data_IF_989288906540
#
_entry.id   IF_989288906540
#
_cell.length_a   1.000
_cell.length_b   1.000
_cell.length_c   1.000
_cell.angle_alpha   90.00
_cell.angle_beta   90.00
_cell.angle_gamma   90.00
#
_symmetry.space_group_name_H-M   'P 1'
#
loop_
_entity.id
_entity.type
_entity.pdbx_description
1 polymer ?
#
# COMPACT_ATOMS: atom_id res chain seq x y z
N UNK A 1 12.69 -1.09 34.79
CA UNK A 1 12.54 -1.72 33.81
C UNK A 1 11.93 -0.36 32.86
N UNK A 2 12.88 0.07 31.81
CA UNK A 2 12.44 0.90 30.78
C UNK A 2 12.65 0.26 29.42
N UNK A 3 12.05 -0.21 28.64
CA UNK A 3 11.53 -0.84 27.11
C UNK A 3 11.64 0.35 26.42
N UNK A 4 13.01 0.16 25.66
CA UNK A 4 13.65 0.81 24.80
C UNK A 4 12.87 1.46 23.20
N UNK A 5 12.76 2.80 23.25
CA UNK A 5 12.29 3.20 22.22
C UNK A 5 12.47 3.26 20.56
N UNK A 6 13.34 2.42 20.42
CA UNK A 6 13.69 2.12 18.89
C UNK A 6 12.81 1.51 18.17
N UNK A 7 11.75 0.72 18.22
CA UNK A 7 10.87 0.26 17.55
C UNK A 7 9.58 1.03 16.93
N UNK A 8 10.10 2.64 17.91
CA UNK A 8 9.05 3.80 17.34
C UNK A 8 9.75 4.24 16.13
N UNK A 9 10.80 4.39 15.79
CA UNK A 9 11.32 5.09 14.78
C UNK A 9 11.27 4.20 13.64
N UNK A 10 10.93 3.19 13.47
CA UNK A 10 10.98 2.51 11.97
C UNK A 10 9.78 2.77 11.35
N UNK A 11 8.73 2.06 11.94
CA UNK A 11 7.38 2.98 11.32
C UNK A 11 7.43 4.61 11.54
N UNK A 12 7.44 5.06 12.10
CA UNK A 12 7.78 6.79 11.87
C UNK A 12 8.40 7.36 11.03
N UNK A 13 9.69 6.46 10.57
CA UNK A 13 10.35 6.75 9.67
C UNK A 13 10.18 5.91 7.98
N UNK A 14 9.54 5.32 8.07
CA UNK A 14 8.97 5.08 6.99
C UNK A 14 7.91 6.08 5.93
N UNK A 15 6.91 6.32 7.45
CA UNK A 15 6.05 7.45 6.75
C UNK A 15 6.71 9.03 6.40
N UNK A 16 7.81 9.26 7.00
CA UNK A 16 8.24 10.61 6.82
C UNK A 16 9.57 10.14 5.61
N UNK A 17 10.11 8.95 4.83
CA UNK A 17 10.86 8.85 3.92
C UNK A 17 9.69 8.37 2.61
N UNK A 18 8.68 8.21 2.60
CA UNK A 18 7.78 7.79 1.67
C UNK A 18 6.84 9.37 1.10
N UNK A 19 7.62 10.43 2.15
CA UNK A 19 7.55 11.75 2.13
C UNK A 19 8.54 12.80 1.29
N UNK A 20 9.76 12.20 1.33
CA UNK A 20 10.54 12.67 1.16
C UNK A 20 11.08 12.06 -0.43
N UNK A 21 10.71 10.90 -0.97
CA UNK A 21 11.16 10.27 -2.16
C UNK A 21 10.08 10.36 -3.39
N UNK A 22 9.58 11.54 -2.78
CA UNK A 22 8.18 12.06 -4.01
C UNK A 22 8.92 13.40 -4.29
N UNK A 23 9.94 14.11 -4.70
CA UNK A 23 10.67 14.96 -5.32
C UNK A 23 11.17 14.65 -5.96
N UNK A 24 11.00 13.96 -7.36
CA UNK A 24 11.81 14.03 -8.61
C UNK A 24 11.02 14.00 -10.13
N UNK A 25 11.38 14.89 -10.82
CA UNK A 25 10.53 14.87 -11.91
C UNK A 25 10.42 14.07 -12.96
N UNK A 26 9.76 13.62 -13.48
CA UNK A 26 10.03 12.37 -14.73
C UNK A 26 10.87 12.86 -15.85
N UNK A 27 11.68 11.67 -16.23
CA UNK A 27 12.56 11.66 -16.83
C UNK A 27 13.15 10.29 -17.30
N UNK A 28 12.56 10.78 -19.15
CA UNK A 28 13.33 9.90 -20.38
C UNK A 28 13.75 8.22 -19.87
N UNK A 29 12.61 7.55 -20.71
CA UNK A 29 13.55 6.48 -22.15
C UNK A 29 14.14 5.05 -21.14
N UNK A 30 13.01 3.84 -21.68
CA UNK A 30 14.11 2.59 -22.51
C UNK A 30 12.91 1.99 -22.96
N UNK A 31 12.38 1.95 -24.68
CA UNK A 31 11.37 1.22 -24.75
C UNK A 31 12.09 0.08 -25.41
N UNK A 32 11.87 -1.31 -24.67
CA UNK A 32 12.44 -2.37 -25.25
C UNK A 32 11.63 -3.07 -26.38
N UNK A 33 12.03 -3.13 -27.63
CA UNK A 33 11.99 -4.02 -28.55
C UNK A 33 11.06 -4.78 -29.30
N UNK A 34 10.15 -4.19 -29.99
CA UNK A 34 9.58 -5.01 -30.68
C UNK A 34 10.57 -5.92 -32.47
N UNK A 35 10.10 -7.18 -32.41
CA UNK A 35 10.53 -7.88 -33.53
C UNK A 35 9.92 -7.49 -34.90
N UNK A 36 10.56 -7.61 -35.64
CA UNK A 36 10.72 -7.38 -36.99
C UNK A 36 10.38 -8.25 -38.37
N UNK A 37 9.58 -7.87 -39.37
CA UNK A 37 9.54 -8.43 -40.95
C UNK A 37 8.18 -8.85 -41.20
N UNK A 38 7.35 -9.03 -42.69
CA UNK A 38 8.99 -8.08 -43.60
C UNK A 38 8.00 -7.02 -44.57
N UNK A 39 8.65 -6.27 -45.25
CA UNK A 39 7.79 -5.75 -46.31
C UNK A 39 8.12 -6.26 -47.38
N UNK A 40 7.13 -5.88 -48.47
CA UNK A 40 6.62 -6.51 -50.30
C UNK A 40 5.62 -6.18 -50.13
N UNK A 41 4.75 -5.86 -51.57
CA UNK A 41 5.23 -5.20 -52.32
C UNK A 41 4.57 -3.76 -52.78
N UNK A 42 5.07 -3.09 -54.62
CA UNK A 42 4.30 -1.98 -54.81
C UNK A 42 3.19 -2.56 -55.84
N UNK A 43 2.54 -1.10 -56.02
CA UNK A 43 1.98 -0.59 -57.22
C UNK A 43 0.30 -0.24 -57.10
N UNK A 44 -0.04 0.78 -57.42
CA UNK A 44 -1.25 1.30 -58.46
C UNK A 44 -1.12 2.59 -57.98
N UNK A 45 -0.73 3.51 -58.64
CA UNK A 45 -1.21 4.87 -58.95
C UNK A 45 -3.15 5.08 -60.22
N UNK A 46 -4.16 4.48 -59.46
CA UNK A 46 -5.10 5.08 -60.15
C UNK A 46 -5.86 6.61 -59.51
N UNK A 47 -5.71 7.53 -60.41
CA UNK A 47 -6.59 8.64 -60.02
C UNK A 47 -7.94 8.67 -59.72
N UNK A 48 -8.60 9.49 -58.55
CA UNK A 48 -10.29 9.45 -58.26
C UNK A 48 -10.13 10.78 -57.89
N UNK A 49 -10.07 12.09 -58.47
CA UNK A 49 -10.97 13.29 -57.59
C UNK A 49 -11.65 12.78 -57.07
N UNK A 50 -11.45 12.76 -55.67
CA UNK A 50 -12.53 13.10 -54.46
C UNK A 50 -13.55 14.50 -54.42
N UNK A 51 -14.68 14.73 -54.48
CA UNK A 51 -15.18 15.61 -54.92
C UNK A 51 -14.89 16.70 -53.25
N UNK A 52 -14.82 17.76 -53.73
CA UNK A 52 -14.54 18.80 -52.31
C UNK A 52 -15.99 18.66 -51.00
N UNK A 53 -16.25 18.66 -50.04
CA UNK A 53 -16.76 18.15 -48.77
C UNK A 53 -17.94 19.53 -48.93
N UNK A 54 -19.03 19.02 -49.07
CA UNK A 54 -20.40 20.24 -49.26
C UNK A 54 -20.22 21.20 -48.14
N UNK A 55 -19.98 22.85 -48.26
CA UNK A 55 -20.37 23.53 -47.57
C UNK A 55 -21.54 23.30 -46.96
N UNK A 56 -20.66 22.95 -45.77
CA UNK A 56 -21.72 23.19 -44.25
C UNK A 56 -22.04 24.56 -44.10
N UNK A 57 -22.50 25.31 -44.16
CA UNK A 57 -23.33 26.16 -43.69
C UNK A 57 -23.94 25.95 -42.66
N UNK A 58 -23.32 25.32 -41.48
CA UNK A 58 -24.05 25.71 -40.12
C UNK A 58 -23.55 26.68 -39.96
N UNK A 59 -25.06 27.30 -38.72
CA UNK A 59 -24.46 28.78 -37.77
C UNK A 59 -23.16 28.77 -37.49
N UNK A 60 -22.05 29.51 -37.77
CA UNK A 60 -20.87 29.74 -36.78
C UNK A 60 -21.12 30.20 -35.65
N UNK A 61 -22.45 29.52 -34.78
CA UNK A 61 -21.72 29.73 -33.53
C UNK A 61 -20.24 29.18 -32.74
N UNK A 62 -19.44 28.94 -33.61
CA UNK A 62 -18.35 28.77 -32.90
C UNK A 62 -17.91 29.93 -31.54
N UNK A 63 -18.70 29.63 -30.13
CA UNK A 63 -18.46 30.25 -29.25
C UNK A 63 -16.39 30.41 -29.20
N UNK A 64 -16.41 31.36 -29.37
CA UNK A 64 -14.44 31.77 -28.99
C UNK A 64 -14.61 31.58 -27.91
N UNK A 65 -14.37 30.02 -27.14
CA UNK A 65 -14.03 30.18 -26.15
C UNK A 65 -12.62 31.26 -25.77
N UNK A 66 -12.58 31.90 -24.67
CA UNK A 66 -11.43 32.79 -24.15
C UNK A 66 -10.45 31.60 -24.34
N UNK A 67 -9.42 32.08 -24.48
CA UNK A 67 -8.12 31.56 -24.56
C UNK A 67 -8.25 31.11 -22.59
N UNK A 68 -8.26 31.99 -22.04
CA UNK A 68 -8.19 31.93 -20.21
C UNK A 68 -9.42 30.43 -19.96
N UNK A 69 -10.42 30.73 -20.59
CA UNK A 69 -11.84 29.73 -20.22
C UNK A 69 -10.87 28.68 -21.05
N UNK A 70 -10.09 28.18 -22.05
CA UNK A 70 -9.38 27.21 -21.80
C UNK A 70 -8.52 26.19 -21.33
N UNK A 71 -7.64 27.37 -20.57
CA UNK A 71 -6.86 26.80 -20.03
C UNK A 71 -7.54 26.12 -18.14
N UNK A 72 -8.52 27.15 -18.17
CA UNK A 72 -9.06 26.92 -16.48
C UNK A 72 -9.66 25.66 -17.25
N UNK A 73 -10.34 25.09 -18.22
CA UNK A 73 -10.76 23.41 -18.47
C UNK A 73 -9.74 22.43 -18.29
N UNK A 74 -8.31 23.12 -18.79
CA UNK A 74 -7.55 22.39 -19.23
C UNK A 74 -7.01 22.24 -17.73
N UNK A 75 -6.97 23.05 -16.55
CA UNK A 75 -6.72 22.85 -15.49
C UNK A 75 -7.63 21.71 -14.71
N UNK A 76 -9.07 22.01 -14.92
CA UNK A 76 -10.28 21.46 -13.89
C UNK A 76 -9.61 19.66 -14.34
N UNK A 77 -9.67 19.61 -15.76
CA UNK A 77 -9.18 18.27 -16.35
C UNK A 77 -8.17 17.49 -15.83
N UNK A 78 -7.14 18.14 -15.75
CA UNK A 78 -5.34 17.81 -15.23
C UNK A 78 -5.88 17.62 -13.37
N UNK A 79 -6.48 18.35 -12.69
CA UNK A 79 -6.73 17.79 -11.22
C UNK A 79 -7.65 16.78 -11.16
N UNK A 80 -8.50 16.43 -11.52
CA UNK A 80 -9.62 14.91 -11.94
C UNK A 80 -8.55 14.15 -12.39
N UNK A 81 -7.72 14.32 -13.30
CA UNK A 81 -6.86 13.37 -13.91
C UNK A 81 -5.87 12.49 -12.69
N UNK A 82 -5.41 13.73 -12.17
CA UNK A 82 -4.29 13.91 -10.84
C UNK A 82 -5.15 12.59 -9.63
N UNK A 83 -6.44 13.50 -9.37
CA UNK A 83 -7.28 12.83 -8.56
C UNK A 83 -7.53 11.26 -8.25
N UNK A 84 -8.21 11.06 -9.79
CA UNK A 84 -8.09 9.63 -10.18
C UNK A 84 -7.47 8.74 -9.88
N UNK A 85 -5.94 9.04 -10.61
CA UNK A 85 -4.72 8.28 -10.50
C UNK A 85 -4.35 8.24 -8.99
N UNK A 86 -4.51 9.31 -8.09
CA UNK A 86 -3.99 9.05 -6.63
C UNK A 86 -5.27 7.76 -5.91
N UNK A 87 -6.89 7.85 -6.36
CA UNK A 87 -7.43 7.12 -5.49
C UNK A 87 -6.76 5.52 -6.33
N UNK A 88 -7.14 5.61 -7.63
CA UNK A 88 -6.39 4.15 -8.09
C UNK A 88 -5.18 3.46 -7.10
N UNK A 89 -4.21 4.30 -7.20
CA UNK A 89 -3.08 3.94 -6.39
C UNK A 89 -3.69 3.20 -4.72
N UNK A 90 -4.37 4.51 -4.35
CA UNK A 90 -4.67 4.18 -3.29
C UNK A 90 -5.87 2.79 -3.04
N UNK A 91 -6.49 2.90 -3.67
CA UNK A 91 -7.35 1.53 -4.20
C UNK A 91 -6.39 0.41 -3.91
N UNK A 92 -6.28 0.44 -5.02
CA UNK A 92 -4.87 -0.67 -5.40
C UNK A 92 -4.08 -1.20 -4.10
N UNK A 93 -3.91 -0.35 -3.34
CA UNK A 93 -2.64 -0.66 -2.59
C UNK A 93 -3.41 -1.14 -1.00
N UNK A 94 -4.57 -0.92 -0.92
CA UNK A 94 -5.40 -1.81 -0.34
C UNK A 94 -5.91 -0.64 1.34
N UNK A 95 -5.45 0.89 0.71
CA UNK A 95 -5.51 1.89 1.98
C UNK A 95 -6.50 1.86 2.72
N UNK A 96 -7.35 1.78 2.04
CA UNK A 96 -9.12 2.03 2.03
C UNK A 96 -9.39 1.06 3.46
N UNK A 97 -8.60 0.11 3.66
CA UNK A 97 -9.12 -0.84 5.00
C UNK A 97 -9.78 0.04 5.72
N UNK A 98 -9.06 0.51 6.51
CA UNK A 98 -9.49 1.11 7.87
C UNK A 98 -9.95 3.19 7.97
N UNK A 99 -9.43 3.65 7.20
CA UNK A 99 -9.44 4.98 7.27
C UNK A 99 -9.38 5.59 6.12
N UNK A 100 -10.40 5.50 4.83
CA UNK A 100 -11.11 5.66 3.80
C UNK A 100 -10.88 7.67 3.67
N UNK A 101 -11.86 8.21 4.51
CA UNK A 101 -12.21 9.46 4.63
C UNK A 101 -10.54 10.74 4.91
N UNK A 102 -10.33 9.87 5.48
CA UNK A 102 -8.52 10.59 6.26
C UNK A 102 -7.81 10.49 5.13
N UNK A 103 -7.96 8.92 3.87
CA UNK A 103 -7.11 9.10 2.87
C UNK A 103 -7.17 9.68 2.06
N UNK A 104 -8.86 10.02 1.72
CA UNK A 104 -9.21 10.74 0.43
C UNK A 104 -9.11 12.34 1.10
N UNK A 105 -9.08 12.56 2.30
CA UNK A 105 -9.10 13.87 2.40
C UNK A 105 -7.25 14.33 2.51
N UNK A 106 -6.76 13.39 2.54
CA UNK A 106 -4.62 13.40 2.77
C UNK A 106 -4.48 13.40 0.75
N UNK A 107 -5.10 12.60 0.08
CA UNK A 107 -5.34 13.22 -1.71
C UNK A 107 -5.87 14.70 -1.82
N UNK A 108 -6.99 15.15 -1.44
CA UNK A 108 -7.37 16.16 -1.51
C UNK A 108 -6.52 17.20 -1.51
N UNK A 109 -5.72 17.51 0.27
CA UNK A 109 -4.63 18.20 0.26
C UNK A 109 -3.82 18.41 -0.35
N UNK A 110 -3.00 17.43 -1.27
CA UNK A 110 -1.65 17.18 -1.84
C UNK A 110 -2.27 17.67 -3.16
N UNK A 111 -3.59 16.96 -3.92
CA UNK A 111 -3.63 17.46 -5.20
C UNK A 111 -4.34 18.19 -5.42
N UNK A 112 -4.89 19.24 -4.82
CA UNK A 112 -5.90 20.75 -4.95
C UNK A 112 -5.19 21.65 -5.14
N UNK A 113 -3.61 22.10 -4.96
CA UNK A 113 -2.46 23.29 -4.71
C UNK A 113 -2.87 24.03 -5.82
N UNK A 114 -3.54 23.54 -7.22
CA UNK A 114 -3.57 24.34 -8.14
C UNK A 114 -5.15 24.86 -8.81
N UNK A 115 -5.99 24.28 -7.80
CA UNK A 115 -7.58 24.54 -8.07
C UNK A 115 -7.18 25.54 -6.77
N UNK A 116 -6.53 25.76 -5.39
CA UNK A 116 -6.36 26.73 -4.83
C UNK A 116 -5.88 27.90 -5.25
N UNK A 117 -4.79 27.99 -6.20
CA UNK A 117 -3.98 28.48 -6.79
C UNK A 117 -5.19 29.85 -7.46
N UNK A 118 -5.85 28.82 -8.22
CA UNK A 118 -6.63 29.83 -9.05
C UNK A 118 -8.22 29.72 -8.80
N UNK A 119 -8.37 30.37 -7.65
CA UNK A 119 -9.96 29.77 -6.46
C UNK A 119 -10.83 30.75 -7.37
N UNK A 120 -10.38 32.36 -7.37
CA UNK A 120 -11.39 33.57 -8.17
C UNK A 120 -11.71 33.45 -9.40
N UNK A 121 -10.09 32.76 -10.18
CA UNK A 121 -10.99 31.94 -11.58
C UNK A 121 -11.78 31.61 -11.96
N UNK A 122 -11.59 30.40 -10.83
CA UNK A 122 -12.60 29.39 -11.39
C UNK A 122 -13.87 29.49 -10.71
N UNK A 123 -13.87 30.45 -9.75
CA UNK A 123 -15.37 30.50 -9.26
C UNK A 123 -16.04 31.47 -10.53
N UNK A 124 -15.59 32.52 -10.94
CA UNK A 124 -16.07 33.23 -11.93
C UNK A 124 -16.42 32.52 -13.05
N UNK A 125 -15.95 31.69 -13.66
CA UNK A 125 -16.11 30.60 -14.49
C UNK A 125 -17.21 29.15 -14.32
N UNK A 126 -17.36 29.37 -13.04
CA UNK A 126 -18.22 27.78 -12.45
C UNK A 126 -19.18 27.13 -13.06
N UNK A 127 -20.29 27.71 -13.75
CA UNK A 127 -21.10 27.45 -14.46
C UNK A 127 -20.96 26.86 -16.09
N UNK A 128 -20.16 27.37 -16.47
CA UNK A 128 -19.10 27.02 -17.64
C UNK A 128 -18.49 26.00 -17.51
N UNK A 129 -17.58 25.60 -16.53
CA UNK A 129 -16.70 24.75 -16.48
C UNK A 129 -17.35 23.77 -15.58
N UNK A 130 -18.51 23.57 -15.08
CA UNK A 130 -19.10 22.23 -14.13
C UNK A 130 -18.93 21.77 -13.21
N UNK A 131 -18.38 22.96 -12.12
CA UNK A 131 -18.07 22.93 -10.75
C UNK A 131 -18.74 23.32 -10.32
N UNK A 132 -19.25 22.08 -9.04
CA UNK A 132 -20.41 22.63 -8.26
C UNK A 132 -19.49 22.46 -6.78
N UNK A 133 -19.30 23.74 -6.17
CA UNK A 133 -18.67 24.19 -4.62
C UNK A 133 -18.97 25.54 -4.59
N UNK A 134 -18.71 25.99 -3.09
CA UNK A 134 -18.92 27.31 -2.68
C UNK A 134 -17.15 28.07 -3.00
N UNK A 135 -16.49 27.23 -2.97
CA UNK A 135 -15.05 27.66 -2.80
C UNK A 135 -13.75 26.44 -3.54
N UNK A 136 -12.49 26.83 -3.24
CA UNK A 136 -11.65 25.95 -4.05
C UNK A 136 -11.71 24.43 -3.11
N UNK A 137 -12.34 24.42 -2.34
CA UNK A 137 -11.71 23.02 -1.65
C UNK A 137 -13.30 22.40 -2.09
N UNK A 138 -14.78 23.13 -1.94
CA UNK A 138 -15.51 22.55 -2.64
C UNK A 138 -15.60 21.72 -3.99
N UNK A 139 -15.06 22.84 -4.88
CA UNK A 139 -14.65 21.73 -6.18
C UNK A 139 -14.02 20.99 -6.18
N UNK A 140 -12.51 21.18 -5.25
CA UNK A 140 -12.34 19.85 -5.34
C UNK A 140 -12.71 18.58 -4.65
N UNK A 141 -13.36 18.41 -3.47
CA UNK A 141 -14.13 17.58 -3.21
C UNK A 141 -15.30 17.45 -4.03
N UNK A 142 -15.65 17.61 -5.04
CA UNK A 142 -17.07 17.66 -6.06
C UNK A 142 -16.10 17.12 -7.34
N UNK A 143 -15.11 17.82 -7.87
CA UNK A 143 -13.94 16.73 -8.91
C UNK A 143 -13.76 15.08 -8.25
N UNK A 144 -13.49 14.96 -7.11
CA UNK A 144 -13.44 13.92 -6.77
C UNK A 144 -14.36 12.68 -6.07
N UNK A 145 -15.86 13.62 -5.81
CA UNK A 145 -16.77 12.71 -5.66
C UNK A 145 -17.42 12.38 -6.72
N UNK A 146 -17.49 13.28 -8.05
CA UNK A 146 -18.00 13.13 -9.08
C UNK A 146 -16.84 11.59 -9.68
N UNK A 147 -15.49 11.58 -10.04
CA UNK A 147 -14.87 10.35 -9.77
C UNK A 147 -15.02 9.12 -9.38
N UNK A 148 -15.23 8.80 -7.89
CA UNK A 148 -16.29 8.28 -7.11
C UNK A 148 -17.53 7.76 -7.53
N UNK A 149 -18.14 8.35 -7.77
CA UNK A 149 -19.76 8.26 -8.27
C UNK A 149 -19.50 7.30 -9.17
N UNK A 150 -18.65 8.06 -10.23
CA UNK A 150 -18.44 7.22 -11.82
C UNK A 150 -18.22 5.45 -11.42
N UNK A 151 -17.20 5.91 -10.95
CA UNK A 151 -16.34 4.12 -10.31
C UNK A 151 -17.21 3.16 -10.25
N UNK A 152 -17.66 3.65 -8.34
CA UNK A 152 -18.36 2.78 -7.47
C UNK A 152 -19.72 2.42 -8.08
N UNK A 153 -20.39 3.57 -9.16
CA UNK A 153 -21.70 3.28 -9.65
C UNK A 153 -22.34 3.92 -8.24
N UNK A 154 -22.73 4.83 -7.67
CA UNK A 154 -22.88 5.20 -6.16
C UNK A 154 -24.65 5.30 -6.33
N UNK A 155 -25.31 4.82 -6.02
CA UNK A 155 -26.84 4.76 -6.26
C UNK A 155 -27.10 6.45 -6.13
N UNK A 156 -28.21 6.67 -6.96
CA UNK A 156 -28.58 7.71 -7.20
C UNK A 156 -29.06 8.86 -6.63
N UNK A 157 -29.16 8.40 -5.35
CA UNK A 157 -29.35 9.23 -4.44
C UNK A 157 -28.28 9.48 -3.21
N UNK A 158 -26.89 9.33 -3.82
CA UNK A 158 -26.02 9.61 -2.92
C UNK A 158 -25.60 11.41 -2.85
N UNK A 159 -26.29 12.22 -1.91
CA UNK A 159 -25.23 13.31 -2.08
C UNK A 159 -23.52 13.42 -1.79
N UNK A 160 -23.25 14.05 -2.07
CA UNK A 160 -21.56 14.89 -1.88
C UNK A 160 -21.56 14.57 -0.18
N UNK A 161 -22.55 15.42 0.53
CA UNK A 161 -22.39 15.69 2.08
C UNK A 161 -23.00 14.29 2.39
N UNK A 162 -23.85 13.40 2.45
CA UNK A 162 -23.86 11.97 2.64
C UNK A 162 -22.67 10.90 2.44
N UNK A 163 -22.27 10.86 1.31
CA UNK A 163 -20.96 10.37 0.72
C UNK A 163 -19.50 10.98 2.08
N UNK A 164 -19.21 11.87 1.80
CA UNK A 164 -18.37 12.36 3.04
C UNK A 164 -18.64 12.08 4.43
N UNK A 165 -19.79 12.36 5.29
CA UNK A 165 -20.31 11.54 6.22
C UNK A 165 -20.07 10.10 6.30
N UNK A 166 -20.71 9.72 5.84
CA UNK A 166 -20.26 8.19 6.04
C UNK A 166 -18.83 7.82 5.84
N UNK A 167 -17.99 8.37 5.20
CA UNK A 167 -16.72 7.84 5.21
C UNK A 167 -15.94 8.20 6.75
N UNK A 168 -16.55 9.71 7.15
CA UNK A 168 -16.57 9.97 8.09
C UNK A 168 -16.30 8.96 9.39
N UNK A 169 -17.98 8.37 9.82
CA UNK A 169 -18.16 7.16 10.63
C UNK A 169 -17.88 6.11 10.57
N UNK A 170 -17.20 6.01 9.19
CA UNK A 170 -16.21 4.67 8.88
C UNK A 170 -14.89 5.14 9.64
N UNK A 171 -13.95 5.95 9.35
CA UNK A 171 -13.04 6.29 9.94
C UNK A 171 -13.03 6.64 11.56
N UNK A 172 -14.51 6.83 12.21
CA UNK A 172 -14.94 6.76 13.34
C UNK A 172 -14.88 5.44 14.17
N UNK A 173 -15.59 4.50 13.20
CA UNK A 173 -16.02 3.14 13.55
C UNK A 173 -14.58 2.31 13.75
N UNK A 174 -13.45 2.79 12.71
CA UNK A 174 -12.23 2.06 12.76
C UNK A 174 -11.49 2.26 13.96
N UNK A 175 -11.77 3.90 14.28
CA UNK A 175 -10.80 4.60 15.43
C UNK A 175 -11.06 3.37 16.69
N UNK A 176 -12.83 3.34 16.94
CA UNK A 176 -13.00 2.51 18.00
C UNK A 176 -13.01 1.29 18.12
N UNK A 177 -13.16 0.48 16.74
CA UNK A 177 -12.71 -1.05 17.33
C UNK A 177 -11.16 -1.08 17.18
N UNK A 178 -10.71 -1.01 15.95
CA UNK A 178 -9.52 -1.55 16.10
C UNK A 178 -8.08 -0.55 16.35
N UNK A 179 -8.20 0.74 15.98
CA UNK A 179 -7.24 1.68 16.55
C UNK A 179 -6.85 2.53 17.74
N UNK A 180 -7.64 2.72 18.19
CA UNK A 180 -7.73 3.34 19.87
C UNK A 180 -7.11 2.44 20.84
N UNK A 181 -7.04 1.34 20.57
CA UNK A 181 -6.76 0.45 21.37
C UNK A 181 -5.96 -0.72 21.71
N UNK A 182 -4.42 -0.13 21.75
CA UNK A 182 -3.63 -0.93 21.37
C UNK A 182 -3.85 -2.60 21.63
N UNK A 183 -4.16 -3.34 22.00
CA UNK A 183 -4.91 -4.75 22.03
C UNK A 183 -5.76 -4.95 21.10
N UNK A 184 -6.20 -4.16 20.49
CA UNK A 184 -7.24 -4.64 18.87
C UNK A 184 -6.50 -4.21 18.04
N UNK A 185 -5.67 -3.80 17.97
CA UNK A 185 -4.36 -3.44 16.30
C UNK A 185 -3.76 -4.09 16.16
N UNK A 186 -3.09 -5.35 16.97
CA UNK A 186 -2.32 -6.35 16.68
C UNK A 186 -3.08 -7.46 16.91
N UNK A 187 -2.17 -8.85 16.91
CA UNK A 187 -2.06 -9.82 17.78
C UNK A 187 -3.34 -10.84 17.28
N UNK A 188 -4.12 -11.89 18.40
CA UNK A 188 -5.16 -12.46 18.29
C UNK A 188 -6.49 -11.57 18.19
N UNK A 189 -6.15 -10.50 18.76
CA UNK A 189 -7.61 -9.87 19.23
C UNK A 189 -7.84 -8.90 18.02
N UNK A 190 -6.95 -8.78 16.93
CA UNK A 190 -7.43 -8.03 15.80
C UNK A 190 -8.05 -8.47 14.79
N UNK A 191 -8.60 -9.45 14.77
CA UNK A 191 -9.09 -10.06 13.73
C UNK A 191 -10.51 -9.83 13.99
N UNK A 192 -10.96 -10.43 15.58
CA UNK A 192 -12.45 -10.57 15.32
C UNK A 192 -13.02 -8.90 15.78
N UNK A 193 -11.95 -7.90 16.09
CA UNK A 193 -11.87 -6.46 16.35
C UNK A 193 -12.39 -5.94 14.76
N UNK A 194 -11.29 -6.72 13.62
CA UNK A 194 -11.53 -6.25 12.21
C UNK A 194 -12.72 -6.73 11.74
N UNK A 195 -13.63 -7.90 12.10
CA UNK A 195 -14.98 -8.45 11.19
C UNK A 195 -15.73 -7.12 12.13
N UNK A 196 -15.35 -7.23 13.37
CA UNK A 196 -16.82 -6.26 14.11
C UNK A 196 -16.61 -4.98 12.60
N UNK A 197 -15.59 -4.10 12.89
CA UNK A 197 -15.32 -2.94 11.95
C UNK A 197 -16.06 -3.03 11.03
N UNK A 198 -15.91 -4.63 9.71
CA UNK A 198 -16.01 -4.45 8.99
C UNK A 198 -17.37 -4.46 8.42
N UNK A 199 -18.15 -5.14 9.55
CA UNK A 199 -20.19 -5.20 9.83
C UNK A 199 -20.25 -3.84 10.22
N UNK A 200 -20.05 -3.31 10.76
CA UNK A 200 -20.34 -1.37 10.90
C UNK A 200 -20.32 -0.76 9.73
N UNK A 201 -19.08 -1.00 9.25
CA UNK A 201 -18.83 -0.29 8.05
C UNK A 201 -19.61 -0.57 6.99
N UNK A 202 -20.21 -1.80 6.45
CA UNK A 202 -21.26 -2.46 5.75
C UNK A 202 -22.50 -1.69 5.94
N UNK A 203 -22.88 -1.54 7.44
CA UNK A 203 -23.82 -1.22 7.49
C UNK A 203 -24.07 0.78 7.37
N UNK A 204 -23.00 1.29 7.40
CA UNK A 204 -22.87 2.55 6.77
C UNK A 204 -22.81 2.80 5.47
N UNK A 205 -22.34 2.06 4.89
CA UNK A 205 -21.55 2.31 3.53
C UNK A 205 -22.80 1.49 2.10
N UNK A 206 -23.04 0.63 2.78
CA UNK A 206 -23.81 -0.87 1.88
C UNK A 206 -23.07 -1.43 1.48
N UNK A 207 -24.04 -2.38 0.70
CA UNK A 207 -22.90 -3.96 0.60
C UNK A 207 -22.39 -3.28 -0.28
N UNK A 208 -23.02 -2.69 -1.60
CA UNK A 208 -22.47 -2.45 -2.94
C UNK A 208 -21.06 -1.58 -3.00
N UNK A 209 -21.56 -0.39 -2.17
CA UNK A 209 -19.89 0.20 -1.93
C UNK A 209 -19.28 -0.21 -1.16
N UNK A 210 -19.70 -0.70 0.21
CA UNK A 210 -18.52 -1.67 0.76
C UNK A 210 -17.42 -2.76 -0.06
N UNK A 211 -18.26 -3.76 -0.62
CA UNK A 211 -17.69 -4.55 -2.14
C UNK A 211 -16.86 -4.09 -2.93
N UNK A 212 -16.75 -2.58 -3.59
CA UNK A 212 -16.08 -1.80 -4.54
C UNK A 212 -15.42 -1.27 -3.78
N UNK A 213 -15.22 -0.34 -2.37
CA UNK A 213 -14.16 0.47 -2.22
C UNK A 213 -13.31 -0.65 -1.19
N UNK A 214 -13.73 -1.50 -0.74
CA UNK A 214 -13.51 -2.04 0.22
C UNK A 214 -12.88 -3.50 0.23
N UNK A 215 -13.62 -4.10 -0.57
CA UNK A 215 -13.36 -5.56 -1.09
C UNK A 215 -12.03 -5.96 -1.35
N UNK A 216 -10.96 -5.27 -2.14
CA UNK A 216 -9.29 -5.93 -2.04
C UNK A 216 -8.74 -5.42 -0.91
N UNK A 217 -9.18 -4.29 -0.24
CA UNK A 217 -8.10 -3.86 0.92
C UNK A 217 -8.82 -4.77 2.25
N UNK A 218 -9.95 -5.56 2.25
CA UNK A 218 -10.38 -6.57 2.85
C UNK A 218 -9.42 -7.85 3.00
N UNK A 219 -9.32 -8.18 1.70
CA UNK A 219 -8.84 -9.45 1.49
C UNK A 219 -7.65 -9.24 1.29
N UNK A 220 -6.71 -8.36 1.25
CA UNK A 220 -5.30 -7.89 1.43
C UNK A 220 -5.47 -7.66 3.42
N UNK A 221 -5.94 -7.66 3.94
CA UNK A 221 -5.67 -7.02 5.52
C UNK A 221 -6.17 -8.28 5.69
N UNK A 222 -6.94 -9.23 5.49
CA UNK A 222 -7.25 -10.75 5.37
C UNK A 222 -6.22 -11.68 5.40
N UNK A 223 -5.25 -11.30 4.46
CA UNK A 223 -4.76 -11.97 3.43
C UNK A 223 -3.56 -12.70 4.89
N UNK A 224 -3.17 -12.24 5.48
CA UNK A 224 -2.15 -13.02 6.67
C UNK A 224 -2.93 -13.83 7.53
N UNK A 225 -4.34 -13.55 8.15
CA UNK A 225 -4.59 -14.03 9.07
C UNK A 225 -4.98 -15.73 8.19
N UNK A 226 -5.52 -15.66 7.09
CA UNK A 226 -5.61 -17.05 6.25
C UNK A 226 -4.57 -17.49 6.04
N UNK A 227 -3.37 -17.29 5.80
CA UNK A 227 -2.26 -17.96 5.85
C UNK A 227 -2.06 -18.87 7.60
N UNK A 228 -2.63 -18.24 8.12
CA UNK A 228 -2.29 -18.46 9.50
C UNK A 228 -3.11 -19.54 9.74
N UNK A 229 -4.42 -19.57 9.50
CA UNK A 229 -5.03 -20.76 9.53
C UNK A 229 -4.95 -21.86 8.91
N UNK A 230 -4.84 -21.55 7.31
CA UNK A 230 -3.75 -22.40 6.42
C UNK A 230 -2.46 -23.23 7.11
N UNK A 231 -1.40 -22.53 7.74
CA UNK A 231 -0.81 -23.19 8.32
C UNK A 231 -0.85 -23.81 9.90
N UNK A 232 -2.36 -23.63 10.49
CA UNK A 232 -2.50 -24.95 11.54
C UNK A 232 -3.31 -26.00 11.25
N UNK A 233 -3.98 -25.80 10.04
CA UNK A 233 -5.00 -26.53 9.56
C UNK A 233 -4.28 -28.16 9.39
N UNK A 234 -4.34 -29.22 10.55
CA UNK A 234 -3.83 -30.03 10.70
C UNK A 234 -4.91 -31.19 9.57
N UNK A 235 -6.11 -30.95 9.08
CA UNK A 235 -6.60 -31.79 8.21
C UNK A 235 -5.80 -31.79 6.58
N UNK A 236 -5.24 -31.01 6.68
CA UNK A 236 -4.74 -30.37 5.09
C UNK A 236 -2.80 -30.43 5.23
N UNK A 237 -2.71 -31.42 4.07
CA UNK A 237 -1.23 -31.94 3.74
C UNK A 237 -0.88 -30.73 3.44
N UNK A 238 0.49 -30.62 3.55
CA UNK A 238 1.53 -29.19 3.10
C UNK A 238 1.34 -29.08 1.94
N UNK A 239 1.39 -29.89 0.99
CA UNK A 239 0.96 -29.04 -0.90
C UNK A 239 -0.32 -28.59 -0.51
N UNK A 240 -1.18 -29.60 0.08
CA UNK A 240 -2.21 -28.97 -0.35
C UNK A 240 -3.13 -27.41 0.29
N UNK A 241 -2.30 -27.30 1.41
CA UNK A 241 -1.99 -26.08 1.87
C UNK A 241 -1.82 -25.01 0.98
N UNK A 242 -0.10 -25.10 0.82
CA UNK A 242 0.35 -24.55 -0.59
C UNK A 242 -0.31 -23.85 -1.77
N UNK A 243 -1.27 -25.42 -2.41
CA UNK A 243 -2.17 -25.06 -3.28
C UNK A 243 -3.48 -23.87 -3.02
N UNK A 244 -4.16 -24.41 -1.95
CA UNK A 244 -5.43 -23.33 -1.49
C UNK A 244 -4.79 -21.86 -1.33
N UNK A 245 -3.29 -21.80 -0.95
CA UNK A 245 -2.73 -20.16 -0.96
C UNK A 245 -2.55 -19.80 -2.17
N UNK A 246 -2.50 -20.59 -3.13
CA UNK A 246 -2.20 -19.98 -4.46
C UNK A 246 -3.53 -19.90 -5.17
N UNK A 247 -4.81 -20.63 -4.63
CA UNK A 247 -5.84 -20.69 -5.25
C UNK A 247 -6.61 -19.16 -4.85
N UNK A 248 -6.01 -19.05 -3.44
CA UNK A 248 -6.66 -17.95 -2.86
C UNK A 248 -6.14 -16.50 -3.66
N UNK A 249 -5.11 -16.74 -3.57
CA UNK A 249 -3.78 -15.22 -4.61
C UNK A 249 -4.74 -15.51 -5.77
N UNK A 250 -4.79 -16.50 -6.69
CA UNK A 250 -5.44 -16.39 -8.06
C UNK A 250 -6.80 -15.96 -7.80
N UNK A 251 -7.73 -16.06 -7.00
CA UNK A 251 -8.86 -16.06 -6.59
C UNK A 251 -9.15 -14.06 -6.72
N UNK A 252 -8.16 -13.11 -5.76
CA UNK A 252 -8.00 -12.32 -5.56
C UNK A 252 -7.76 -11.77 -6.91
N UNK A 253 -6.76 -11.94 -7.35
CA UNK A 253 -6.60 -11.47 -8.83
C UNK A 253 -7.39 -11.11 -9.90
N UNK A 254 -7.87 -12.53 -9.83
CA UNK A 254 -9.35 -12.55 -11.30
C UNK A 254 -10.64 -11.87 -10.39
N UNK A 255 -10.88 -11.70 -9.42
CA UNK A 255 -11.67 -11.00 -8.46
C UNK A 255 -12.07 -9.15 -8.61
N UNK A 256 -10.83 -8.99 -8.60
CA UNK A 256 -10.40 -7.58 -8.33
C UNK A 256 -9.60 -6.77 -9.70
N UNK A 257 -9.66 -7.91 -10.37
CA UNK A 257 -8.75 -7.26 -11.62
C UNK A 257 -6.96 -6.68 -11.28
N UNK A 258 -6.19 -7.34 -10.59
CA UNK A 258 -4.96 -7.00 -9.80
C UNK A 258 -3.70 -8.22 -9.86
N UNK A 259 -2.67 -7.53 -10.49
CA UNK A 259 -1.83 -8.30 -10.33
C UNK A 259 -1.42 -8.67 -9.16
N UNK A 260 -0.76 -9.34 -8.31
CA UNK A 260 -0.92 -9.35 -6.44
C UNK A 260 0.70 -9.02 -6.25
N UNK A 261 1.34 -9.00 -6.99
CA UNK A 261 2.81 -7.87 -6.96
C UNK A 261 2.74 -6.89 -7.01
N UNK A 262 1.85 -5.95 -7.88
CA UNK A 262 1.67 -4.78 -7.56
C UNK A 262 0.78 -4.38 -6.50
N UNK A 263 0.35 -4.94 -5.83
CA UNK A 263 -0.36 -4.55 -4.52
C UNK A 263 0.03 -5.16 -3.16
N UNK A 264 0.78 -5.82 -3.17
CA UNK A 264 1.22 -6.77 -1.96
C UNK A 264 2.80 -6.65 -2.35
N UNK A 265 3.60 -6.89 -1.27
CA UNK A 265 5.36 -6.30 -1.42
C UNK A 265 5.22 -7.86 -2.10
N UNK A 266 6.00 -8.48 -3.10
CA UNK A 266 6.41 -9.23 -2.98
C UNK A 266 7.81 -10.12 -2.50
N UNK A 267 7.63 -9.36 -1.28
CA UNK A 267 8.86 -10.36 -0.81
C UNK A 267 7.50 -10.76 0.93
N UNK A 268 6.32 -10.64 0.79
CA UNK A 268 5.76 -10.72 2.26
C UNK A 268 4.61 -11.76 1.35
N UNK A 269 4.66 -11.58 0.31
CA UNK A 269 3.73 -12.95 -0.47
C UNK A 269 4.83 -14.10 -0.09
N UNK A 270 6.14 -14.09 -0.51
CA UNK A 270 6.95 -15.01 -0.35
C UNK A 270 7.35 -15.53 1.24
N UNK A 271 7.01 -14.62 2.13
CA UNK A 271 6.97 -15.11 3.18
C UNK A 271 6.25 -16.09 4.08
N UNK A 272 5.04 -15.50 3.53
CA UNK A 272 3.57 -15.98 3.75
C UNK A 272 3.59 -17.80 2.95
N UNK A 273 4.25 -17.67 1.80
CA UNK A 273 4.54 -19.02 1.24
C UNK A 273 5.22 -19.67 1.62
N UNK A 274 6.91 -19.37 2.58
CA UNK A 274 7.77 -19.94 3.30
C UNK A 274 7.21 -20.36 4.68
N UNK A 275 5.98 -19.67 5.05
CA UNK A 275 5.32 -20.11 6.70
C UNK A 275 4.76 -21.24 6.57
N UNK A 276 4.25 -21.44 5.29
CA UNK A 276 2.86 -22.77 5.00
C UNK A 276 3.99 -23.87 5.11
N UNK A 277 5.11 -23.40 3.90
CA UNK A 277 5.91 -24.45 3.92
C UNK A 277 6.56 -25.22 5.56
N UNK A 278 6.99 -24.05 6.15
CA UNK A 278 7.97 -24.37 7.03
C UNK A 278 6.95 -25.32 8.24
N UNK A 279 5.41 -25.22 7.91
CA UNK A 279 4.60 -26.09 8.56
C UNK A 279 4.89 -27.45 9.05
N UNK A 280 5.72 -28.17 7.85
CA UNK A 280 5.57 -29.80 7.49
C UNK A 280 6.99 -29.55 7.94
N UNK A 281 8.34 -28.92 8.50
CA UNK A 281 9.42 -29.14 8.57
C UNK A 281 10.42 -28.12 8.22
N UNK A 282 11.58 -28.28 8.50
CA UNK A 282 12.48 -27.50 7.85
C UNK A 282 12.91 -27.52 6.28
N UNK A 283 12.65 -26.39 5.68
CA UNK A 283 13.27 -26.73 4.54
C UNK A 283 14.56 -26.34 4.70
N UNK A 284 15.10 -27.14 3.30
CA UNK A 284 16.47 -27.10 3.20
C UNK A 284 17.11 -25.38 2.36
N UNK A 285 17.75 -25.32 2.07
CA UNK A 285 18.38 -23.58 2.10
C UNK A 285 18.13 -23.36 0.58
N UNK A 286 18.33 -24.48 -0.30
CA UNK A 286 17.82 -24.31 -1.75
C UNK A 286 16.53 -23.95 -1.78
N UNK A 287 15.18 -24.96 -1.20
CA UNK A 287 14.18 -24.80 -1.50
C UNK A 287 13.87 -23.44 -0.61
N UNK A 288 13.70 -23.64 0.31
CA UNK A 288 13.45 -21.46 1.10
C UNK A 288 14.33 -20.96 -0.08
N UNK A 289 15.58 -20.63 -0.70
CA UNK A 289 15.85 -20.03 -1.83
C UNK A 289 14.27 -19.80 -3.19
N UNK A 290 14.46 -20.97 -3.62
CA UNK A 290 13.47 -21.59 -4.40
C UNK A 290 12.80 -20.59 -4.60
N UNK A 291 11.66 -20.73 -3.50
CA UNK A 291 10.49 -20.10 -2.88
C UNK A 291 10.70 -18.71 -2.95
N UNK A 292 11.17 -18.16 -2.29
CA UNK A 292 11.63 -17.03 -2.33
C UNK A 292 11.55 -15.85 -3.80
N UNK A 293 12.61 -16.81 -4.49
CA UNK A 293 12.65 -16.62 -5.69
C UNK A 293 11.26 -16.09 -6.77
N UNK A 294 10.82 -17.22 -6.68
CA UNK A 294 9.19 -17.53 -7.17
C UNK A 294 8.15 -16.64 -7.04
N UNK A 295 8.50 -15.57 -5.62
CA UNK A 295 7.21 -15.19 -5.63
C UNK A 295 8.13 -13.22 -5.42
N UNK A 296 9.46 -12.99 -4.66
CA UNK A 296 10.14 -11.93 -4.79
C UNK A 296 11.33 -12.12 -5.82
N UNK A 297 11.94 -12.72 -6.40
CA UNK A 297 12.69 -12.77 -7.53
C UNK A 297 14.36 -12.73 -6.57
N UNK A 298 15.43 -13.39 -7.79
CA UNK A 298 16.78 -12.94 -7.36
C UNK A 298 17.28 -12.16 -6.44
N UNK A 299 16.86 -11.27 -6.81
CA UNK A 299 17.97 -10.34 -6.10
C UNK A 299 17.13 -10.16 -4.70
N UNK A 300 15.84 -9.48 -4.34
CA UNK A 300 15.17 -9.56 -3.40
C UNK A 300 15.53 -11.02 -2.63
N UNK A 301 15.22 -12.00 -2.90
CA UNK A 301 15.79 -13.34 -2.16
C UNK A 301 16.60 -13.12 -1.84
N UNK A 302 17.87 -13.10 -2.63
CA UNK A 302 19.19 -12.95 -1.92
C UNK A 302 19.41 -11.86 -1.02
N UNK A 303 19.19 -10.50 -0.96
CA UNK A 303 19.29 -9.47 0.15
C UNK A 303 18.61 -10.24 1.16
N UNK A 304 17.27 -11.07 1.45
CA UNK A 304 17.10 -11.07 2.76
C UNK A 304 17.28 -12.35 2.65
N UNK A 305 17.79 -13.16 2.04
CA UNK A 305 18.68 -14.36 3.03
C UNK A 305 20.09 -14.14 3.34
N UNK A 306 20.93 -13.12 2.92
CA UNK A 306 22.08 -12.42 3.55
C UNK A 306 22.01 -11.64 4.86
N UNK A 307 20.30 -10.89 4.83
CA UNK A 307 20.20 -10.37 5.92
C UNK A 307 19.59 -11.19 7.25
N UNK A 308 19.21 -12.38 6.58
CA UNK A 308 18.90 -13.58 7.80
C UNK A 308 19.63 -14.02 8.12
N UNK A 309 20.32 -14.56 7.15
CA UNK A 309 22.22 -15.13 7.93
C UNK A 309 22.60 -13.97 8.64
N UNK A 310 23.02 -12.72 8.68
CA UNK A 310 23.75 -11.99 9.23
C UNK A 310 22.48 -11.64 10.51
N UNK A 311 21.84 -11.81 10.45
CA UNK A 311 20.48 -11.71 11.97
C UNK A 311 20.76 -12.85 12.83
N UNK A 312 20.83 -14.23 12.31
CA UNK A 312 21.31 -15.63 12.84
C UNK A 312 22.25 -15.19 13.50
N UNK A 313 23.68 -15.29 12.53
CA UNK A 313 24.88 -15.03 12.90
C UNK A 313 25.08 -13.90 14.38
N UNK A 314 24.28 -12.66 14.28
CA UNK A 314 24.68 -11.89 15.22
C UNK A 314 23.98 -12.26 16.53
N UNK A 315 22.60 -13.16 15.98
CA UNK A 315 21.96 -13.82 17.30
C UNK A 315 22.19 -15.31 18.15
N UNK A 316 23.58 -15.50 17.37
CA UNK A 316 24.27 -16.81 17.92
C UNK A 316 25.18 -15.93 19.03
N UNK A 317 26.05 -15.01 17.66
CA UNK A 317 27.09 -14.43 18.83
C UNK A 317 26.14 -13.35 20.21
N UNK A 318 25.41 -12.93 19.90
CA UNK A 318 24.84 -12.49 21.65
C UNK A 318 24.00 -13.22 22.60
N UNK A 319 23.65 -14.62 21.73
CA UNK A 319 23.40 -15.78 23.07
C UNK A 319 24.71 -16.43 23.67
N UNK A 320 25.64 -16.73 22.83
CA UNK A 320 26.81 -16.90 23.50
C UNK A 320 27.61 -15.75 24.67
N UNK A 321 27.50 -14.55 23.96
CA UNK A 321 27.29 -13.14 24.89
C UNK A 321 27.11 -13.42 26.41
N UNK A 322 25.91 -13.54 26.44
CA UNK A 322 25.16 -13.87 27.50
C UNK A 322 25.34 -14.96 28.04
N UNK A 323 25.28 -16.10 27.64
CA UNK A 323 25.92 -17.67 28.57
C UNK A 323 27.30 -17.25 28.65
N UNK A 324 28.21 -16.42 28.74
CA UNK A 324 29.54 -16.26 29.45
C UNK A 324 29.53 -15.47 30.24
N UNK A 325 28.59 -14.29 29.56
CA UNK A 325 28.56 -13.15 30.67
C UNK A 325 27.62 -13.90 32.24
N UNK A 326 26.99 -14.38 32.53
CA UNK A 326 26.36 -15.29 33.30
C UNK A 326 27.07 -15.81 33.82
N UNK A 327 27.77 -17.06 33.49
CA UNK A 327 28.45 -17.68 34.21
C UNK A 327 29.59 -17.10 34.72
N UNK A 328 30.62 -15.94 33.78
CA UNK A 328 31.50 -15.10 34.80
C UNK A 328 30.87 -14.07 35.76
N UNK A 329 29.57 -13.70 35.76
CA UNK A 329 28.95 -13.05 36.82
C UNK A 329 28.61 -14.15 37.94
N UNK A 330 28.22 -15.81 37.79
CA UNK A 330 28.22 -16.80 39.13
C UNK A 330 29.66 -17.43 39.64
N UNK A 331 30.66 -16.96 38.40
CA UNK A 331 31.99 -17.30 39.24
C UNK A 331 32.57 -16.19 40.08
N UNK A 332 32.31 -14.74 39.99
CA UNK A 332 32.64 -14.16 40.61
C UNK A 332 32.04 -13.56 41.85
N UNK A 333 30.23 -13.78 41.86
CA UNK A 333 29.75 -14.40 43.25
C UNK A 333 29.93 -15.24 44.12
N UNK A 334 30.53 -16.18 43.59
CA UNK A 334 31.07 -17.52 44.23
C UNK A 334 32.21 -17.42 44.67
N UNK A 335 33.58 -16.41 44.51
CA UNK A 335 34.31 -16.00 44.53
C UNK A 335 34.36 -14.81 45.66
N UNK A 336 32.77 -14.22 45.93
CA UNK A 336 32.95 -13.57 47.51
C UNK A 336 33.04 -11.81 46.63
N UNK A 337 32.65 -11.54 45.94
CA UNK A 337 32.45 -10.27 45.09
C UNK A 337 31.35 -9.67 45.69
N UNK A 338 31.18 -8.61 46.49
CA UNK A 338 29.72 -8.19 46.67
C UNK A 338 29.21 -7.26 45.39
N UNK A 339 27.78 -7.34 45.59
CA UNK A 339 26.88 -6.51 44.19
C UNK A 339 27.30 -5.28 43.77
N UNK A 340 27.67 -4.30 44.59
CA UNK A 340 28.86 -3.25 44.59
C UNK A 340 30.02 -3.55 43.83
N UNK A 341 30.93 -4.34 44.18
CA UNK A 341 32.10 -4.67 43.28
C UNK A 341 31.91 -5.39 42.04
N UNK A 342 30.89 -6.02 42.12
CA UNK A 342 30.43 -6.20 40.42
C UNK A 342 29.98 -5.14 39.30
N UNK A 343 29.15 -4.13 39.96
CA UNK A 343 28.62 -3.19 39.50
C UNK A 343 30.16 -2.49 38.57
N UNK A 344 30.85 -2.41 39.30
CA UNK A 344 32.37 -1.57 39.54
C UNK A 344 33.12 -2.39 38.06
N UNK A 345 32.87 -3.78 38.30
CA UNK A 345 33.48 -4.20 37.54
C UNK A 345 33.30 -4.93 35.97
N UNK A 346 31.68 -5.11 35.83
CA UNK A 346 31.22 -5.66 34.86
C UNK A 346 31.19 -5.02 33.43
N UNK A 347 31.43 -3.48 33.71
CA UNK A 347 31.25 -2.87 32.15
C UNK A 347 32.80 -3.16 31.51
N UNK A 348 33.74 -3.50 32.23
CA UNK A 348 35.20 -3.61 31.87
C UNK A 348 35.10 -5.23 30.96
N UNK A 349 34.43 -5.91 31.94
CA UNK A 349 34.30 -7.14 31.49
C UNK A 349 32.98 -7.32 30.35
N UNK A 350 31.88 -6.87 30.81
CA UNK A 350 31.09 -6.22 29.26
C UNK A 350 31.90 -6.05 27.92
N UNK A 351 32.88 -4.94 28.32
CA UNK A 351 33.65 -4.21 26.77
C UNK A 351 34.16 -5.05 26.21
N UNK A 352 35.02 -6.63 26.99
CA UNK A 352 35.76 -7.43 26.81
C UNK A 352 34.95 -8.40 26.01
N UNK A 353 33.27 -9.14 26.36
CA UNK A 353 33.00 -9.49 25.61
C UNK A 353 32.45 -9.21 24.20
N UNK A 354 32.14 -7.76 24.60
CA UNK A 354 32.14 -7.06 22.77
C UNK A 354 32.48 -7.44 21.98
N UNK A 355 34.16 -7.01 22.69
CA UNK A 355 35.20 -7.42 21.22
C UNK A 355 35.51 -8.33 21.05
N UNK A 356 35.14 -9.64 22.02
CA UNK A 356 35.54 -10.93 21.58
C UNK A 356 34.41 -11.70 20.73
N UNK A 357 32.87 -11.18 20.60
CA UNK A 357 31.87 -11.54 20.08
C UNK A 357 31.65 -10.09 19.06
N UNK A 358 32.39 -9.44 18.62
CA UNK A 358 32.25 -9.00 17.80
C UNK A 358 31.32 -7.97 17.12
N UNK A 359 30.27 -7.79 18.91
CA UNK A 359 29.10 -7.09 19.03
C UNK A 359 28.94 -5.85 18.44
N UNK A 360 30.22 -5.07 18.42
CA UNK A 360 30.02 -3.46 18.03
C UNK A 360 29.20 -2.74 16.82
#
# INVERSE_FOLDING_TARGET
MRMDVRVLGVLLGAVLLGLALWWSPAGSVAAAQAPSLPKGGESSLAGTRRPAPPAWSGPAASANLDARELELRVLVARVRASLGRSVERASSQGDFALAPGRILEGILARRCGLVRLHARELSAHRERLGLTGPDAEGFCRDLLFSLLQERLSLPEGTSQARFWESLKRVDEAAARHVLENPSTSRGETFRPAYERFRQERRDLVGPEVERKLFGLSDELVRLPLRVDELAHDSSLPPAQRMAAYEDLLQRISREYGVELASVVEPLELAKNALRLHETAGTLGSAQRQALLERYAGPETARLYLEHQWEQQDRDERLRAFNEERERLLEQLTRAGLTPEQLRERMPGIDQQLFEKYHLQ
#
